data_IF_562059705968
#
_entry.id   IF_562059705968
#
_cell.length_a   1.000
_cell.length_b   1.000
_cell.length_c   1.000
_cell.angle_alpha   90.00
_cell.angle_beta   90.00
_cell.angle_gamma   90.00
#
_symmetry.space_group_name_H-M   'P 1'
#
loop_
_entity.id
_entity.type
_entity.pdbx_description
1 polymer ?
#
# COMPACT_ATOMS: atom_id res chain seq x y z
N UNK A 1 51.90 -55.06 -10.61
CA UNK A 1 50.96 -53.85 -9.91
C UNK A 1 50.84 -52.83 -11.06
N UNK A 2 51.24 -53.05 -12.16
CA UNK A 2 50.97 -52.06 -13.44
C UNK A 2 50.24 -52.12 -14.45
N UNK A 3 49.50 -53.43 -14.45
CA UNK A 3 48.15 -53.88 -15.05
C UNK A 3 46.60 -53.00 -14.66
N UNK A 4 46.85 -52.91 -13.37
CA UNK A 4 45.31 -52.12 -12.89
C UNK A 4 45.70 -50.77 -12.55
N UNK A 5 46.43 -49.84 -13.23
CA UNK A 5 46.40 -48.32 -13.51
C UNK A 5 46.11 -48.03 -14.87
N UNK A 6 46.25 -48.97 -15.93
CA UNK A 6 45.27 -49.03 -17.09
C UNK A 6 44.15 -48.73 -17.46
N UNK A 7 43.51 -49.93 -16.57
CA UNK A 7 42.17 -49.60 -17.07
C UNK A 7 41.18 -48.76 -16.02
N UNK A 8 41.80 -48.16 -14.95
CA UNK A 8 41.26 -46.75 -14.43
C UNK A 8 40.91 -46.00 -15.44
N UNK A 9 42.16 -45.73 -15.97
CA UNK A 9 42.79 -44.26 -16.45
C UNK A 9 42.08 -44.40 -18.13
N UNK A 10 41.81 -45.09 -18.13
CA UNK A 10 40.66 -45.72 -19.66
C UNK A 10 39.08 -45.68 -19.46
N UNK A 11 39.08 -45.75 -17.89
CA UNK A 11 37.68 -45.57 -17.54
C UNK A 11 37.11 -44.29 -17.58
N UNK A 12 37.79 -43.38 -16.83
CA UNK A 12 37.69 -42.15 -16.14
C UNK A 12 37.94 -41.18 -17.73
N UNK A 13 38.49 -41.52 -18.42
CA UNK A 13 38.66 -40.70 -19.95
C UNK A 13 37.36 -41.04 -21.11
N UNK A 14 36.77 -42.11 -20.78
CA UNK A 14 35.72 -42.41 -21.53
C UNK A 14 34.65 -41.97 -20.67
N UNK A 15 34.56 -41.38 -19.44
CA UNK A 15 33.28 -40.69 -18.70
C UNK A 15 33.53 -39.50 -18.94
N UNK A 16 34.70 -38.71 -19.05
CA UNK A 16 34.78 -37.10 -19.71
C UNK A 16 34.67 -37.12 -20.87
N UNK A 17 35.22 -38.12 -21.43
CA UNK A 17 34.64 -37.55 -23.41
C UNK A 17 33.02 -38.28 -23.29
N UNK A 18 32.18 -38.47 -22.41
CA UNK A 18 31.22 -38.64 -22.94
C UNK A 18 30.27 -37.34 -22.37
N UNK A 19 30.94 -37.03 -21.31
CA UNK A 19 30.08 -35.81 -20.82
C UNK A 19 30.39 -34.47 -21.79
N UNK A 20 31.45 -34.83 -22.00
CA UNK A 20 31.89 -33.29 -22.77
C UNK A 20 31.48 -33.25 -24.23
N UNK A 21 31.25 -34.80 -25.07
CA UNK A 21 29.96 -34.74 -25.87
C UNK A 21 28.90 -34.59 -26.29
N UNK A 22 28.26 -34.95 -25.03
CA UNK A 22 26.73 -34.60 -24.03
C UNK A 22 26.74 -32.75 -23.90
N UNK A 23 27.43 -32.38 -23.50
CA UNK A 23 27.43 -30.46 -23.60
C UNK A 23 27.73 -30.06 -24.84
N UNK A 24 28.62 -30.70 -25.82
CA UNK A 24 28.60 -30.14 -27.48
C UNK A 24 27.30 -30.49 -27.75
N UNK A 25 26.84 -31.61 -27.58
CA UNK A 25 25.60 -31.59 -28.70
C UNK A 25 24.53 -30.93 -27.83
N UNK A 26 24.35 -30.85 -26.53
CA UNK A 26 23.25 -29.79 -25.97
C UNK A 26 23.31 -28.12 -26.57
N UNK A 27 24.72 -28.03 -26.49
CA UNK A 27 25.10 -26.59 -27.15
C UNK A 27 24.81 -26.18 -28.72
N UNK A 28 25.27 -27.22 -29.31
CA UNK A 28 25.20 -27.19 -31.09
C UNK A 28 23.30 -26.86 -31.01
N UNK A 29 22.83 -28.03 -29.86
CA UNK A 29 20.73 -27.96 -30.46
C UNK A 29 20.64 -26.62 -29.80
N UNK A 30 20.85 -25.69 -29.43
CA UNK A 30 20.75 -24.78 -28.74
C UNK A 30 20.92 -23.52 -29.62
N UNK A 31 22.11 -23.81 -29.97
CA UNK A 31 22.55 -22.68 -30.66
C UNK A 31 21.51 -22.76 -32.47
N UNK A 32 21.38 -24.24 -32.54
CA UNK A 32 20.52 -24.19 -33.91
C UNK A 32 18.97 -23.86 -33.82
N UNK A 33 18.59 -24.24 -32.25
CA UNK A 33 17.16 -23.68 -31.88
C UNK A 33 17.04 -22.33 -31.76
N UNK A 34 18.16 -21.23 -31.49
CA UNK A 34 18.35 -20.11 -31.61
C UNK A 34 18.62 -19.39 -33.24
N UNK A 35 19.13 -20.11 -34.04
CA UNK A 35 19.08 -20.07 -35.23
C UNK A 35 18.01 -20.34 -36.24
N UNK A 36 17.43 -20.76 -35.96
CA UNK A 36 16.01 -21.32 -36.40
C UNK A 36 15.18 -20.45 -35.74
N UNK A 37 14.68 -19.52 -34.73
CA UNK A 37 13.80 -18.86 -33.98
C UNK A 37 14.59 -17.53 -35.09
N UNK A 38 15.87 -17.27 -34.90
CA UNK A 38 16.29 -15.77 -35.58
C UNK A 38 15.86 -15.81 -37.09
N UNK A 39 16.14 -16.50 -38.04
CA UNK A 39 15.36 -16.71 -39.25
C UNK A 39 14.14 -16.96 -39.64
N UNK A 40 13.41 -17.35 -38.72
CA UNK A 40 12.19 -17.36 -39.19
C UNK A 40 11.37 -16.28 -38.56
N UNK A 41 11.95 -15.40 -38.32
CA UNK A 41 11.61 -13.45 -37.84
C UNK A 41 11.76 -13.03 -39.56
N UNK A 42 10.50 -12.63 -39.73
CA UNK A 42 10.73 -11.77 -41.15
C UNK A 42 11.15 -10.67 -40.88
N UNK A 43 11.39 -9.92 -41.92
CA UNK A 43 11.93 -8.58 -41.46
C UNK A 43 11.48 -7.07 -40.81
N UNK A 44 11.55 -6.99 -39.71
CA UNK A 44 10.58 -5.91 -39.09
C UNK A 44 10.20 -5.04 -40.04
N UNK A 45 8.60 -3.72 -39.86
CA UNK A 45 8.86 -3.13 -40.49
C UNK A 45 9.26 -1.71 -40.63
N UNK A 46 9.56 -1.44 -41.44
CA UNK A 46 10.27 -0.37 -41.88
C UNK A 46 9.83 0.98 -40.90
N UNK A 47 10.51 1.86 -40.26
CA UNK A 47 9.71 3.05 -39.47
C UNK A 47 10.01 4.19 -41.11
N UNK A 48 8.93 4.66 -41.16
CA UNK A 48 8.74 5.99 -42.16
C UNK A 48 9.75 6.92 -42.14
N UNK A 49 10.81 6.95 -42.51
CA UNK A 49 11.68 8.62 -42.42
C UNK A 49 11.51 9.83 -41.91
N UNK A 50 11.60 10.50 -40.75
CA UNK A 50 11.01 11.82 -40.41
C UNK A 50 11.33 12.83 -41.58
N UNK A 51 10.66 13.71 -41.67
CA UNK A 51 10.93 15.28 -42.50
C UNK A 51 10.24 16.23 -41.02
N UNK A 52 10.68 17.72 -41.46
CA UNK A 52 10.93 17.78 -39.96
C UNK A 52 10.32 18.94 -39.72
N UNK A 53 10.57 19.40 -38.67
CA UNK A 53 9.30 20.60 -37.07
C UNK A 53 8.59 21.11 -37.87
N UNK A 54 7.26 21.12 -37.77
CA UNK A 54 6.22 22.12 -36.80
C UNK A 54 5.93 21.91 -35.90
N UNK A 55 6.25 23.55 -34.94
CA UNK A 55 5.76 23.86 -33.87
C UNK A 55 4.68 23.21 -33.17
N UNK A 56 5.11 23.26 -31.54
CA UNK A 56 3.94 22.78 -30.94
C UNK A 56 2.45 22.25 -30.86
N UNK A 57 2.65 20.57 -30.43
CA UNK A 57 1.45 20.02 -30.24
C UNK A 57 1.35 20.69 -28.80
N UNK A 58 0.27 21.33 -28.51
CA UNK A 58 -0.43 21.30 -26.95
C UNK A 58 -0.41 19.77 -26.58
N UNK A 59 -0.31 20.03 -25.54
CA UNK A 59 -1.20 18.39 -24.67
C UNK A 59 -2.35 18.54 -24.49
N UNK A 60 -3.22 17.63 -25.15
CA UNK A 60 -4.41 17.44 -24.88
C UNK A 60 -4.55 16.76 -23.61
N UNK A 61 -5.23 17.53 -22.13
CA UNK A 61 -5.67 17.49 -21.41
C UNK A 61 -6.65 16.46 -21.34
N UNK A 62 -6.32 15.68 -21.03
CA UNK A 62 -7.62 14.54 -20.73
C UNK A 62 -8.72 15.52 -19.62
N UNK A 63 -9.76 15.87 -20.51
CA UNK A 63 -10.33 16.17 -19.79
C UNK A 63 -11.60 15.22 -19.11
N UNK A 64 -11.09 15.17 -17.74
CA UNK A 64 -11.91 13.98 -16.58
C UNK A 64 -13.23 14.79 -16.64
N UNK A 65 -14.48 14.25 -16.23
CA UNK A 65 -15.89 14.25 -15.95
C UNK A 65 -15.72 15.02 -14.72
N UNK A 66 -14.83 14.74 -13.50
CA UNK A 66 -14.62 15.48 -12.47
C UNK A 66 -12.95 15.93 -12.31
N UNK A 67 -12.54 17.20 -12.50
CA UNK A 67 -11.32 17.63 -13.00
C UNK A 67 -10.33 17.33 -11.47
N UNK A 68 -9.22 17.76 -11.51
CA UNK A 68 -8.85 17.63 -10.07
C UNK A 68 -9.54 18.86 -9.45
N UNK A 69 -9.54 19.08 -7.64
CA UNK A 69 -9.53 20.28 -7.18
C UNK A 69 -8.66 21.00 -7.02
N UNK A 70 -7.27 21.16 -7.49
CA UNK A 70 -6.30 22.29 -7.87
C UNK A 70 -6.66 22.91 -8.94
N UNK A 71 -7.81 22.44 -9.84
CA UNK A 71 -7.66 22.92 -11.26
C UNK A 71 -9.12 23.89 -10.85
N UNK A 72 -9.78 23.98 -9.70
CA UNK A 72 -11.19 24.84 -9.60
C UNK A 72 -10.72 25.91 -9.40
N UNK A 73 -10.86 26.69 -10.31
CA UNK A 73 -10.78 28.29 -9.99
C UNK A 73 -12.01 28.69 -9.11
N UNK A 74 -12.89 28.22 -9.13
CA UNK A 74 -14.15 28.49 -8.57
C UNK A 74 -14.52 28.84 -6.95
N UNK A 75 -13.92 29.99 -6.65
CA UNK A 75 -14.30 30.45 -5.67
C UNK A 75 -15.68 30.09 -4.45
N UNK A 76 -16.47 29.34 -4.86
CA UNK A 76 -17.63 28.76 -3.93
C UNK A 76 -17.46 27.46 -3.44
N UNK A 77 -16.02 26.72 -4.37
CA UNK A 77 -16.09 25.77 -4.00
C UNK A 77 -14.67 25.99 -2.64
N UNK A 78 -15.55 26.25 -1.67
CA UNK A 78 -15.03 26.13 -0.15
C UNK A 78 -13.89 25.26 0.16
N UNK A 79 -13.23 25.12 0.08
CA UNK A 79 -11.75 23.89 0.78
C UNK A 79 -12.24 24.28 2.74
N UNK A 80 -12.76 23.25 3.23
CA UNK A 80 -12.86 23.47 4.51
C UNK A 80 -11.82 23.41 5.11
N UNK A 81 -10.79 24.33 4.58
CA UNK A 81 -9.03 24.29 5.21
C UNK A 81 -9.16 25.03 6.41
N UNK A 82 -9.98 26.05 7.29
CA UNK A 82 -9.45 26.36 7.99
C UNK A 82 -10.77 25.81 9.44
N UNK A 83 -11.73 25.68 9.16
CA UNK A 83 -12.63 25.20 9.53
C UNK A 83 -12.38 23.48 10.79
N UNK A 84 -12.08 22.99 9.94
CA UNK A 84 -11.85 21.65 10.48
C UNK A 84 -10.88 21.23 11.31
N UNK A 85 -9.56 21.93 11.16
CA UNK A 85 -8.69 22.07 12.11
C UNK A 85 -9.02 22.44 13.61
N UNK A 86 -9.57 23.38 13.52
CA UNK A 86 -10.09 24.67 15.05
C UNK A 86 -10.81 23.61 15.49
N UNK A 87 -11.94 22.83 14.67
CA UNK A 87 -12.85 22.27 15.36
C UNK A 87 -11.99 20.96 16.05
N UNK A 88 -11.16 20.02 15.33
CA UNK A 88 -10.40 19.09 15.49
C UNK A 88 -9.71 19.56 16.67
N UNK A 89 -8.80 20.50 16.96
CA UNK A 89 -8.24 20.86 18.12
C UNK A 89 -8.92 21.05 19.21
N UNK A 90 -10.43 21.41 19.05
CA UNK A 90 -10.83 21.49 20.00
C UNK A 90 -11.56 20.18 20.81
N UNK A 91 -11.72 19.59 19.72
CA UNK A 91 -11.74 18.07 20.45
C UNK A 91 -10.72 17.58 20.43
N UNK A 92 -9.78 17.35 20.36
CA UNK A 92 -8.66 16.12 20.12
C UNK A 92 -6.98 16.92 20.90
N UNK A 93 -7.42 17.86 20.98
CA UNK A 93 -5.95 19.02 21.09
C UNK A 93 -5.47 18.56 22.61
N UNK A 94 -6.02 17.89 23.32
CA UNK A 94 -5.57 17.38 24.84
C UNK A 94 -5.68 15.82 24.75
N UNK A 95 -5.45 14.98 23.75
CA UNK A 95 -4.92 13.90 23.37
C UNK A 95 -3.05 13.41 23.90
N UNK A 96 -2.77 12.27 23.35
CA UNK A 96 -1.14 12.55 23.34
C UNK A 96 -1.33 12.24 22.15
N UNK A 97 0.41 13.11 21.45
CA UNK A 97 0.88 13.20 20.41
C UNK A 97 2.30 12.87 20.22
N UNK A 98 2.86 12.07 21.41
CA UNK A 98 3.70 11.19 21.76
C UNK A 98 3.80 9.46 21.61
N UNK A 99 2.28 9.35 21.53
CA UNK A 99 1.74 8.22 21.86
C UNK A 99 0.81 7.65 20.31
N UNK A 100 0.36 6.35 20.02
CA UNK A 100 -0.32 6.39 19.00
C UNK A 100 -0.84 4.72 19.77
N UNK A 101 -2.33 4.90 18.98
CA UNK A 101 -3.46 3.58 19.03
C UNK A 101 -2.94 2.52 18.00
N UNK A 102 -3.06 1.15 18.06
CA UNK A 102 -3.69 0.70 16.78
C UNK A 102 -5.15 0.21 16.64
N UNK A 103 -5.94 0.38 15.31
CA UNK A 103 -7.18 0.14 15.26
C UNK A 103 -7.36 -0.59 14.07
N UNK A 104 -7.30 -2.06 14.96
CA UNK A 104 -7.02 -3.51 13.94
C UNK A 104 -8.72 -4.33 13.73
N UNK A 105 -8.95 -4.00 12.07
CA UNK A 105 -9.96 -4.76 12.03
C UNK A 105 -9.89 -6.56 11.89
N UNK A 106 -10.90 -6.94 12.12
CA UNK A 106 -11.04 -8.61 12.27
C UNK A 106 -12.26 -8.84 11.60
N UNK A 107 -12.59 -10.10 10.83
CA UNK A 107 -13.87 -10.85 10.44
C UNK A 107 -13.35 -12.20 10.21
N UNK A 108 -14.01 -13.24 11.08
CA UNK A 108 -13.77 -15.01 11.22
C UNK A 108 -12.25 -15.13 10.44
N UNK A 109 -11.22 -14.74 11.62
CA UNK A 109 -9.84 -14.90 10.71
C UNK A 109 -8.94 -14.83 12.21
N UNK A 110 -9.50 -15.80 12.75
CA UNK A 110 -8.89 -16.21 14.76
C UNK A 110 -7.69 -16.28 14.39
N UNK A 111 -7.33 -17.06 13.35
CA UNK A 111 -5.45 -17.03 13.52
C UNK A 111 -4.62 -16.53 12.73
N UNK A 112 -5.33 -15.43 11.98
CA UNK A 112 -4.19 -14.51 11.52
C UNK A 112 -4.40 -12.74 12.58
N UNK A 113 -5.94 -12.88 13.20
CA UNK A 113 -5.44 -12.23 14.24
C UNK A 113 -4.71 -12.47 15.29
N UNK A 114 -4.78 -13.78 15.76
CA UNK A 114 -3.72 -14.08 17.00
C UNK A 114 -2.24 -13.77 16.28
N UNK A 115 -2.04 -14.59 15.36
CA UNK A 115 -0.32 -14.12 15.17
C UNK A 115 -0.48 -12.81 14.82
N UNK A 116 -0.75 -11.89 14.52
CA UNK A 116 -0.49 -10.80 14.66
C UNK A 116 -0.77 -9.64 15.79
N UNK A 117 -1.42 -10.33 16.77
CA UNK A 117 -1.39 -9.67 17.82
C UNK A 117 -0.41 -10.50 18.88
N UNK A 118 0.22 -11.76 18.72
CA UNK A 118 0.95 -11.95 19.18
C UNK A 118 2.53 -11.35 18.96
N UNK A 119 2.74 -11.06 17.42
CA UNK A 119 3.96 -10.70 17.12
C UNK A 119 3.94 -8.90 17.49
N UNK A 120 2.92 -7.95 17.27
CA UNK A 120 2.81 -7.11 17.77
C UNK A 120 3.35 -6.99 19.27
N UNK A 121 2.97 -7.69 19.79
CA UNK A 121 3.09 -8.17 21.51
C UNK A 121 4.41 -8.89 22.15
N UNK A 122 4.90 -9.09 20.99
CA UNK A 122 6.06 -9.80 21.61
C UNK A 122 7.46 -8.83 21.70
N UNK A 123 7.45 -7.56 21.75
CA UNK A 123 8.54 -6.89 22.40
C UNK A 123 7.78 -5.88 22.07
N UNK A 124 8.81 -4.93 23.29
CA UNK A 124 8.27 -2.96 23.29
C UNK A 124 8.11 -2.46 22.60
N UNK A 125 7.41 -2.08 22.13
CA UNK A 125 7.38 -0.71 21.06
C UNK A 125 6.89 0.58 22.12
N UNK A 126 8.01 1.08 21.86
CA UNK A 126 7.97 2.70 23.09
C UNK A 126 6.65 3.65 22.87
N UNK A 127 6.13 3.85 21.27
CA UNK A 127 4.93 4.74 21.99
C UNK A 127 3.57 4.05 21.52
N UNK A 128 3.63 2.98 21.27
CA UNK A 128 2.12 2.24 21.53
C UNK A 128 1.01 2.23 22.74
N UNK A 129 0.11 2.76 22.66
CA UNK A 129 -0.04 3.00 24.21
C UNK A 129 -1.77 2.09 24.35
N UNK A 130 -2.33 1.52 23.35
CA UNK A 130 -3.14 0.26 23.00
C UNK A 130 -3.67 -0.31 21.53
N UNK A 131 -4.11 -1.66 21.87
CA UNK A 131 -4.26 -2.14 20.59
C UNK A 131 -5.86 -2.44 20.42
N UNK A 132 -6.77 -1.62 20.01
CA UNK A 132 -8.50 -1.47 19.76
C UNK A 132 -8.44 -2.78 18.63
N UNK A 133 -9.46 -3.97 19.21
CA UNK A 133 -9.60 -4.77 17.76
C UNK A 133 -11.03 -4.79 17.88
N UNK A 134 -11.40 -4.41 16.38
CA UNK A 134 -12.65 -3.53 15.77
C UNK A 134 -13.48 -5.53 15.18
N UNK A 135 -14.07 -6.07 16.79
CA UNK A 135 -14.64 -7.54 16.37
C UNK A 135 -16.03 -7.50 15.02
N UNK A 136 -15.60 -7.56 14.08
CA UNK A 136 -16.77 -7.75 13.34
C UNK A 136 -17.36 -9.26 13.32
N UNK A 137 -17.03 -9.97 13.96
CA UNK A 137 -17.59 -11.58 14.23
C UNK A 137 -19.17 -10.82 14.94
N UNK A 138 -20.34 -11.00 14.42
CA UNK A 138 -21.39 -10.87 14.65
C UNK A 138 -22.03 -12.08 15.95
N UNK A 139 -21.80 -13.09 15.17
CA UNK A 139 -22.18 -14.21 15.81
C UNK A 139 -21.34 -14.70 16.97
N UNK A 140 -20.56 -14.30 17.12
CA UNK A 140 -19.62 -14.44 18.36
C UNK A 140 -19.38 -13.28 19.31
N UNK A 141 -18.98 -13.90 20.53
CA UNK A 141 -18.92 -13.15 21.71
C UNK A 141 -17.27 -12.49 21.44
N UNK A 142 -17.56 -11.28 21.67
CA UNK A 142 -15.74 -10.99 21.49
C UNK A 142 -14.94 -11.28 23.17
N UNK A 143 -13.76 -11.23 23.13
CA UNK A 143 -12.70 -11.65 23.71
C UNK A 143 -12.92 -10.52 25.29
N UNK A 144 -12.29 -10.66 26.35
CA UNK A 144 -12.28 -10.12 26.72
C UNK A 144 -11.34 -9.55 26.87
N UNK A 145 -10.89 -8.18 27.37
CA UNK A 145 -9.70 -7.23 27.49
C UNK A 145 -8.99 -7.48 28.57
N UNK A 146 -7.27 -7.14 27.80
CA UNK A 146 -6.09 -7.66 28.86
C UNK A 146 -5.12 -6.30 28.39
N UNK A 147 -4.32 -6.76 29.37
CA UNK A 147 -3.00 -5.89 29.11
C UNK A 147 -1.51 -6.86 29.12
N UNK A 148 -1.04 -6.36 27.99
CA UNK A 148 0.03 -7.24 27.63
C UNK A 148 1.37 -6.76 28.57
N UNK A 149 2.63 -8.14 28.67
CA UNK A 149 3.50 -7.84 29.32
C UNK A 149 4.75 -6.48 28.88
N UNK A 150 4.43 -5.97 28.02
CA UNK A 150 5.20 -4.59 28.21
C UNK A 150 3.89 -3.41 28.35
N UNK A 151 3.11 -3.37 28.54
CA UNK A 151 1.97 -2.83 29.39
C UNK A 151 0.88 -2.02 28.01
N UNK A 152 1.19 -2.45 27.13
CA UNK A 152 0.09 -2.26 26.08
C UNK A 152 -1.25 -2.88 26.21
N UNK A 153 -2.27 -2.15 26.15
CA UNK A 153 -3.89 -2.67 26.78
C UNK A 153 -4.36 -3.18 25.78
N UNK A 154 -4.95 -4.12 25.44
CA UNK A 154 -5.98 -4.59 24.06
C UNK A 154 -7.42 -4.80 24.78
N UNK A 155 -8.25 -3.89 23.85
CA UNK A 155 -9.38 -4.37 23.81
C UNK A 155 -10.69 -4.59 22.88
N UNK A 156 -11.60 -5.32 22.92
CA UNK A 156 -12.33 -5.33 22.31
C UNK A 156 -13.08 -4.74 21.67
N UNK A 157 -13.91 -3.71 20.69
CA UNK A 157 -14.91 -2.75 20.53
C UNK A 157 -16.02 -3.72 19.25
N UNK A 158 -17.05 -4.44 19.86
CA UNK A 158 -17.32 -4.69 18.95
C UNK A 158 -19.22 -3.61 18.53
N UNK A 159 -18.74 -3.48 16.77
CA UNK A 159 -19.53 -2.64 16.40
C UNK A 159 -20.98 -3.30 16.47
N UNK A 160 -21.80 -1.72 15.81
CA UNK A 160 -23.67 -2.07 16.10
C UNK A 160 -23.81 -2.48 14.86
N UNK A 161 -23.04 -2.36 13.73
CA UNK A 161 -23.33 -2.55 12.38
C UNK A 161 -22.35 -3.31 11.32
N UNK A 162 -22.37 -4.45 10.89
CA UNK A 162 -21.49 -5.08 9.60
C UNK A 162 -21.10 -3.61 8.42
N UNK A 163 -19.76 -3.08 8.71
CA UNK A 163 -19.50 -2.01 8.19
C UNK A 163 -17.88 -1.79 7.87
N UNK A 164 -17.50 -2.06 6.79
CA UNK A 164 -15.94 -1.13 6.59
C UNK A 164 -15.85 0.14 7.04
N UNK A 165 -16.93 0.87 7.44
CA UNK A 165 -16.79 1.94 7.84
C UNK A 165 -16.23 2.00 9.53
N UNK A 166 -16.60 0.67 10.42
CA UNK A 166 -16.59 1.06 11.82
C UNK A 166 -14.94 0.68 12.09
N UNK A 167 -13.76 0.33 11.32
CA UNK A 167 -12.38 0.58 11.43
C UNK A 167 -12.23 2.08 11.65
N UNK A 168 -13.32 2.68 10.93
CA UNK A 168 -12.45 4.44 10.63
C UNK A 168 -13.60 5.12 11.86
N UNK A 169 -14.14 4.41 12.78
CA UNK A 169 -14.84 5.47 13.49
C UNK A 169 -13.74 6.11 14.48
N UNK A 170 -14.03 7.57 14.95
CA UNK A 170 -13.31 8.46 15.86
C UNK A 170 -13.63 7.82 17.22
N UNK A 171 -13.56 6.81 17.73
CA UNK A 171 -13.54 6.45 19.01
C UNK A 171 -13.61 7.20 20.37
N UNK A 172 -14.47 7.69 20.93
CA UNK A 172 -14.52 8.62 22.36
C UNK A 172 -13.39 7.97 23.25
N UNK A 173 -13.08 7.01 23.45
CA UNK A 173 -12.29 6.32 24.18
C UNK A 173 -10.58 6.54 23.51
N UNK A 174 -10.37 6.98 22.79
CA UNK A 174 -9.03 7.33 22.40
C UNK A 174 -8.71 7.40 22.71
N UNK A 175 -7.19 7.36 22.99
CA UNK A 175 -6.29 8.91 23.80
C UNK A 175 -5.28 9.38 23.33
N UNK A 176 -5.20 8.86 22.30
CA UNK A 176 -3.86 9.53 20.87
C UNK A 176 -4.83 10.21 19.84
N UNK A 177 -3.95 10.93 19.34
CA UNK A 177 -3.63 11.87 18.31
C UNK A 177 -3.69 10.72 16.67
N UNK A 178 -2.91 10.30 17.15
CA UNK A 178 -2.05 8.87 16.03
C UNK A 178 -2.98 7.53 16.26
N UNK A 179 -3.41 7.55 14.93
CA UNK A 179 -3.95 5.88 14.65
C UNK A 179 -3.86 5.37 13.65
N UNK A 180 -3.03 4.48 14.25
CA UNK A 180 -2.66 3.17 13.00
C UNK A 180 -3.74 2.31 12.71
N UNK A 181 -4.35 2.68 11.64
CA UNK A 181 -5.27 1.37 10.84
C UNK A 181 -4.31 0.08 10.29
N UNK A 182 -5.06 -0.08 10.39
CA UNK A 182 -5.03 -1.78 10.26
C UNK A 182 -6.14 -3.17 10.15
N UNK A 183 -5.46 -4.19 9.12
CA UNK A 183 -6.70 -5.13 8.97
C UNK A 183 -5.67 -6.61 9.97
N UNK A 184 -6.13 -7.66 9.98
CA UNK A 184 -5.53 -8.60 11.04
C UNK A 184 -4.58 -9.64 10.52
N UNK A 185 -3.86 -9.15 9.25
CA UNK A 185 -3.22 -10.14 8.43
C UNK A 185 -1.91 -9.47 7.86
N UNK A 186 -2.14 -8.24 8.28
CA UNK A 186 -1.28 -7.34 7.98
C UNK A 186 -0.05 -6.31 9.03
N UNK A 187 0.51 -6.37 9.06
CA UNK A 187 1.63 -5.40 10.07
C UNK A 187 2.87 -4.74 9.80
N UNK A 188 3.18 -3.84 10.28
CA UNK A 188 5.23 -3.49 10.25
C UNK A 188 5.33 -4.37 11.03
N UNK A 189 6.72 -4.96 11.08
CA UNK A 189 7.47 -5.57 12.25
C UNK A 189 7.46 -4.20 13.48
N UNK A 190 7.39 -5.24 14.73
CA UNK A 190 7.95 -4.08 15.56
C UNK A 190 8.32 -3.48 16.38
N UNK A 191 10.23 -3.68 15.20
CA UNK A 191 11.01 -3.13 15.31
C UNK A 191 11.18 -2.08 14.36
N UNK A 192 10.13 -1.42 13.48
CA UNK A 192 9.53 -0.72 12.41
C UNK A 192 8.70 0.13 12.92
N UNK A 193 7.87 -0.54 13.97
CA UNK A 193 6.84 0.49 14.16
C UNK A 193 7.00 1.78 14.80
N UNK A 194 8.18 2.34 15.89
CA UNK A 194 8.66 3.05 16.48
C UNK A 194 9.33 4.16 15.47
N UNK A 195 9.97 3.51 13.98
CA UNK A 195 10.60 4.03 13.22
C UNK A 195 9.50 5.42 12.38
N UNK A 196 8.82 3.94 12.00
CA UNK A 196 7.06 4.63 10.95
C UNK A 196 6.46 5.47 11.87
N UNK A 197 6.00 5.59 12.95
CA UNK A 197 5.68 6.46 13.71
C UNK A 197 6.27 7.65 13.87
N UNK A 198 7.31 7.83 14.28
CA UNK A 198 8.32 9.07 14.20
C UNK A 198 7.95 9.80 13.05
N UNK A 199 8.01 8.95 11.72
CA UNK A 199 8.02 9.68 10.47
C UNK A 199 6.65 10.13 10.30
N UNK A 200 5.72 9.38 10.66
CA UNK A 200 4.54 9.96 10.70
C UNK A 200 4.20 11.40 12.00
N UNK A 201 5.02 11.12 12.78
CA UNK A 201 5.05 12.76 13.92
C UNK A 201 5.86 13.76 13.31
N UNK A 202 6.52 13.33 12.18
CA UNK A 202 7.59 14.78 11.72
C UNK A 202 6.75 15.24 10.28
N UNK A 203 6.20 14.27 9.85
CA UNK A 203 5.83 14.23 8.44
C UNK A 203 4.43 13.78 7.75
N UNK A 204 4.12 13.49 8.52
CA UNK A 204 2.52 13.07 8.12
C UNK A 204 1.33 13.33 8.73
N UNK A 205 1.80 14.10 9.87
CA UNK A 205 0.27 14.76 10.74
C UNK A 205 -0.95 14.77 10.01
N UNK A 206 -1.13 15.96 8.16
CA UNK A 206 -1.40 16.01 7.72
C UNK A 206 -1.82 15.44 6.36
N UNK A 207 -1.64 14.13 6.24
CA UNK A 207 -2.02 13.36 5.12
C UNK A 207 -1.69 11.85 5.96
N UNK A 208 -2.77 11.08 4.81
CA UNK A 208 -2.57 9.06 5.36
C UNK A 208 -1.45 8.79 4.90
N UNK A 209 -0.83 7.94 6.07
CA UNK A 209 1.02 7.56 5.95
C UNK A 209 1.12 6.02 6.19
N UNK A 210 1.90 5.47 5.47
CA UNK A 210 1.56 4.00 5.79
C UNK A 210 2.63 2.83 4.40
N UNK A 211 2.36 1.94 4.46
CA UNK A 211 3.17 1.00 3.39
C UNK A 211 2.59 0.51 1.95
N UNK A 212 1.25 0.51 1.91
CA UNK A 212 0.40 0.00 0.62
C UNK A 212 -0.09 1.47 -0.04
N UNK A 213 1.01 1.48 -0.88
CA UNK A 213 0.52 2.11 -2.18
C UNK A 213 -0.28 1.81 -3.22
N UNK A 214 -0.98 3.16 -3.95
CA UNK A 214 -2.09 2.45 -4.54
C UNK A 214 -2.27 3.58 -5.72
N UNK A 215 -2.66 3.71 -7.25
CA UNK A 215 -2.30 4.28 -8.32
C UNK A 215 -3.52 4.85 -8.58
N UNK A 216 -3.68 6.35 -9.57
CA UNK A 216 -4.65 6.50 -9.62
C UNK A 216 -4.57 6.89 -11.12
N UNK A 217 -5.52 6.56 -12.06
CA UNK A 217 -5.48 7.24 -13.43
C UNK A 217 -6.53 7.83 -14.55
N UNK A 218 -6.32 8.70 -14.90
CA UNK A 218 -7.38 9.27 -16.10
C UNK A 218 -7.72 8.67 -17.33
N UNK A 219 -8.62 7.99 -17.76
CA UNK A 219 -9.58 7.04 -18.84
C UNK A 219 -9.56 7.91 -19.78
N UNK A 220 -9.15 7.72 -21.04
CA UNK A 220 -9.87 8.44 -22.22
C UNK A 220 -11.28 9.25 -22.06
N UNK A 221 -11.95 8.13 -21.67
CA UNK A 221 -13.85 8.14 -21.30
C UNK A 221 -13.98 9.40 -20.15
N UNK A 222 -13.19 9.88 -19.40
CA UNK A 222 -12.90 11.19 -19.02
C UNK A 222 -13.46 10.41 -16.95
N UNK A 223 -13.58 9.34 -17.00
CA UNK A 223 -13.37 8.54 -15.57
C UNK A 223 -12.29 8.44 -15.22
N UNK A 224 -12.16 8.11 -13.78
CA UNK A 224 -11.15 7.76 -12.83
C UNK A 224 -10.88 6.29 -12.33
N UNK A 225 -9.51 5.56 -12.68
CA UNK A 225 -9.61 4.47 -12.48
C UNK A 225 -8.30 4.09 -11.83
N UNK A 226 -8.69 2.88 -11.14
CA UNK A 226 -7.99 2.57 -9.65
C UNK A 226 -7.21 1.42 -9.98
N UNK A 227 -5.83 1.46 -10.21
CA UNK A 227 -4.71 0.67 -10.09
C UNK A 227 -4.10 0.22 -9.18
N UNK A 228 -2.85 -0.81 -9.57
CA UNK A 228 -1.77 -0.98 -9.01
C UNK A 228 -0.90 -0.22 -9.11
N UNK A 229 0.38 0.12 -8.59
CA UNK A 229 1.26 0.83 -8.70
C UNK A 229 2.21 0.77 -10.13
N UNK A 230 2.74 1.30 -10.87
CA UNK A 230 3.59 0.30 -11.80
C UNK A 230 5.41 1.05 -11.62
N UNK A 231 6.07 0.57 -12.34
CA UNK A 231 7.82 1.48 -12.62
C UNK A 231 7.51 2.21 -13.55
N UNK A 232 6.81 1.68 -14.64
CA UNK A 232 6.70 2.26 -15.94
C UNK A 232 6.58 4.12 -15.86
N UNK A 233 7.76 4.54 -17.06
CA UNK A 233 7.72 5.91 -16.78
C UNK A 233 6.38 6.22 -16.69
N UNK A 234 5.77 7.32 -16.02
CA UNK A 234 4.80 7.99 -16.00
C UNK A 234 3.62 7.88 -15.32
N UNK A 235 3.63 6.24 -15.01
CA UNK A 235 2.88 5.21 -13.97
C UNK A 235 3.68 5.04 -12.31
N UNK A 236 4.04 5.83 -11.96
CA UNK A 236 5.34 5.82 -11.27
C UNK A 236 4.50 6.62 -9.96
N UNK A 237 3.36 7.59 -9.53
CA UNK A 237 2.57 8.44 -9.27
C UNK A 237 1.59 7.64 -8.66
N UNK A 238 1.78 7.95 -6.78
CA UNK A 238 0.93 6.88 -6.16
C UNK A 238 -0.07 8.13 -5.89
N UNK A 239 -1.41 8.26 -5.33
CA UNK A 239 -2.12 9.17 -4.79
C UNK A 239 -2.83 8.23 -3.29
N UNK A 240 -2.85 7.54 -2.95
CA UNK A 240 -3.70 6.70 -1.99
C UNK A 240 -2.40 5.45 -1.19
N UNK A 241 -2.68 5.82 0.10
CA UNK A 241 -2.34 4.74 0.77
C UNK A 241 -3.36 3.83 1.51
N UNK A 242 -3.31 2.56 1.86
CA UNK A 242 -4.57 1.63 2.41
C UNK A 242 -4.40 1.87 3.34
N UNK A 243 -5.90 1.88 4.20
CA UNK A 243 -6.12 2.21 5.95
C UNK A 243 -5.26 0.58 6.21
N UNK A 244 -5.00 -0.15 5.88
CA UNK A 244 -4.52 -1.98 5.39
C UNK A 244 -3.33 -2.16 6.36
N UNK A 245 -2.77 -0.68 6.45
CA UNK A 245 -1.63 -0.36 7.04
C UNK A 245 -0.85 0.96 7.41
N UNK A 246 -1.81 1.82 7.41
CA UNK A 246 -2.20 3.06 7.43
C UNK A 246 -1.95 4.17 8.71
N UNK A 247 -0.92 5.36 9.45
CA UNK A 247 -1.01 5.98 10.24
C UNK A 247 -2.39 6.89 9.59
N UNK A 248 -3.36 7.68 10.65
CA UNK A 248 -4.58 8.69 10.00
C UNK A 248 -3.89 9.79 11.46
N UNK A 249 -4.60 10.98 11.53
CA UNK A 249 -4.93 11.28 12.85
C UNK A 249 -6.35 11.16 12.78
N UNK A 250 -6.83 11.55 14.42
CA UNK A 250 -8.48 10.97 14.48
C UNK A 250 -8.81 12.18 14.25
N UNK A 251 -8.00 13.32 13.37
CA UNK A 251 -9.35 14.36 13.29
C UNK A 251 -9.82 13.84 11.45
N UNK A 252 -9.41 12.88 10.52
CA UNK A 252 -9.97 12.84 9.49
C UNK A 252 -10.42 11.86 9.29
N UNK A 253 -10.59 11.01 10.53
CA UNK A 253 -11.53 10.07 11.14
C UNK A 253 -12.94 10.49 12.08
N UNK A 254 -12.98 11.68 12.20
CA UNK A 254 -13.77 12.89 12.77
C UNK A 254 -14.68 13.43 11.94
N UNK A 255 -14.15 13.49 11.05
CA UNK A 255 -14.51 14.37 9.46
C UNK A 255 -15.17 13.35 8.75
N UNK A 256 -14.30 12.45 8.62
CA UNK A 256 -15.04 11.15 7.66
C UNK A 256 -16.23 10.65 8.19
N UNK A 257 -16.78 11.02 9.82
CA UNK A 257 -17.97 10.51 10.75
C UNK A 257 -18.81 12.13 10.81
N UNK A 258 -18.44 13.13 10.48
CA UNK A 258 -19.20 14.38 10.57
C UNK A 258 -20.95 14.26 9.59
N UNK A 259 -21.55 15.62 9.67
CA UNK A 259 -22.83 15.62 8.97
C UNK A 259 -22.49 15.97 7.84
N UNK A 260 -21.32 16.30 7.02
CA UNK A 260 -21.11 17.14 5.82
C UNK A 260 -21.45 15.53 4.97
N UNK A 261 -22.37 16.49 3.71
CA UNK A 261 -22.97 15.92 2.66
C UNK A 261 -22.14 14.80 1.85
N UNK A 262 -21.04 15.45 1.53
CA UNK A 262 -19.97 14.51 0.64
C UNK A 262 -19.44 13.35 1.91
N UNK A 263 -19.34 13.62 2.58
CA UNK A 263 -18.68 12.19 3.61
C UNK A 263 -19.91 11.55 3.84
N UNK A 264 -20.96 11.76 4.14
CA UNK A 264 -22.41 11.03 4.15
C UNK A 264 -22.86 10.32 3.01
N UNK A 265 -22.59 10.79 1.69
CA UNK A 265 -22.38 10.32 0.79
C UNK A 265 -21.62 8.98 0.56
N UNK A 266 -20.43 8.86 0.96
CA UNK A 266 -19.50 8.52 0.91
C UNK A 266 -19.44 7.07 1.95
N UNK A 267 -19.52 7.51 3.07
CA UNK A 267 -20.18 6.39 4.23
C UNK A 267 -21.20 5.54 3.61
N UNK A 268 -22.34 6.24 3.51
CA UNK A 268 -23.30 5.03 2.57
C UNK A 268 -23.15 4.20 1.60
N UNK A 269 -22.06 4.70 0.49
CA UNK A 269 -21.58 3.88 -0.69
C UNK A 269 -20.88 2.70 0.02
N UNK A 270 -19.47 3.43 0.84
CA UNK A 270 -19.10 2.13 1.33
C UNK A 270 -19.88 0.95 2.32
N UNK A 271 -20.85 1.40 2.78
CA UNK A 271 -21.62 -0.05 3.07
C UNK A 271 -22.45 -0.36 2.37
N UNK A 272 -23.16 0.17 0.94
CA UNK A 272 -23.83 -0.44 -0.02
C UNK A 272 -22.77 -1.06 -1.22
N UNK A 273 -21.94 -0.78 -0.90
CA UNK A 273 -20.37 -1.25 -2.04
C UNK A 273 -19.70 -2.49 -1.22
N UNK A 274 -19.84 -2.39 0.49
CA UNK A 274 -19.28 -2.99 1.17
C UNK A 274 -17.40 -3.67 0.21
N UNK A 275 -17.26 -2.14 0.34
CA UNK A 275 -15.76 -1.82 -0.05
C UNK A 275 -15.09 -0.23 0.09
N UNK A 276 -13.97 0.11 0.25
CA UNK A 276 -13.85 1.47 -0.22
C UNK A 276 -13.57 2.43 0.29
N UNK A 277 -13.86 1.77 1.47
CA UNK A 277 -13.57 3.10 3.38
C UNK A 277 -12.23 3.74 3.13
N UNK A 278 -11.06 2.62 2.59
CA UNK A 278 -9.26 3.63 2.03
C UNK A 278 -9.68 4.04 1.59
N UNK A 279 -10.21 4.19 0.52
CA UNK A 279 -10.48 5.47 -1.61
C UNK A 279 -11.11 6.48 -0.50
N UNK A 280 -12.38 6.38 -0.06
CA UNK A 280 -12.73 7.69 0.86
C UNK A 280 -12.25 8.18 2.15
N UNK A 281 -11.12 7.28 3.24
CA UNK A 281 -10.34 8.56 4.04
C UNK A 281 -8.91 9.54 3.13
N UNK A 282 -8.73 8.81 2.08
CA UNK A 282 -7.65 9.23 1.63
C UNK A 282 -8.48 10.71 0.14
N UNK A 283 -9.52 9.97 0.09
CA UNK A 283 -10.36 11.39 -0.14
C UNK A 283 -10.39 12.28 0.65
N UNK A 284 -10.86 11.92 1.75
CA UNK A 284 -11.34 13.09 3.19
C UNK A 284 -9.80 14.23 3.28
N UNK A 285 -8.54 12.99 3.35
CA UNK A 285 -7.43 13.48 3.80
C UNK A 285 -6.70 14.61 2.66
N UNK A 286 -7.29 14.17 1.85
CA UNK A 286 -6.33 15.04 0.45
C UNK A 286 -7.42 16.29 0.31
N UNK A 287 -8.35 16.30 0.47
CA UNK A 287 -9.30 17.28 0.06
C UNK A 287 -9.50 18.12 1.34
N UNK A 288 -8.93 18.16 2.43
CA UNK A 288 -8.74 18.40 3.82
C UNK A 288 -7.88 19.17 3.94
N UNK A 289 -6.30 18.78 3.34
CA UNK A 289 -5.07 19.53 3.40
C UNK A 289 -4.73 20.07 1.98
N UNK A 290 -4.84 19.22 1.32
CA UNK A 290 -4.33 19.50 -0.10
C UNK A 290 -3.25 18.70 -0.38
N UNK A 291 -3.01 17.78 0.47
CA UNK A 291 -2.00 17.16 0.40
C UNK A 291 -1.90 15.71 0.12
N UNK A 292 -1.34 15.06 -1.14
CA UNK A 292 -1.13 14.07 -1.28
C UNK A 292 -0.67 12.89 0.00
N UNK A 293 -1.00 11.61 0.22
CA UNK A 293 -0.39 9.98 0.97
C UNK A 293 1.18 9.88 1.38
N UNK A 294 1.48 9.68 2.28
CA UNK A 294 3.13 9.12 2.48
C UNK A 294 3.41 8.05 2.38
N UNK A 295 4.44 7.15 1.65
CA UNK A 295 4.68 6.36 1.68
C UNK A 295 5.71 6.02 2.84
N UNK A 296 5.81 4.94 3.82
CA UNK A 296 7.13 5.28 4.54
C UNK A 296 7.23 3.44 4.57
N UNK A 297 8.27 3.40 4.65
CA UNK A 297 8.49 1.95 4.91
C UNK A 297 9.64 1.68 5.67
N UNK A 298 9.87 0.60 6.76
CA UNK A 298 10.29 0.27 8.14
C UNK A 298 11.62 -0.30 7.51
N UNK A 299 12.87 -0.42 7.96
CA UNK A 299 14.01 -1.38 7.89
C UNK A 299 13.96 -2.44 7.12
N UNK A 300 12.78 -3.22 7.46
CA UNK A 300 12.24 -4.45 6.90
C UNK A 300 10.86 -4.32 6.01
N UNK A 301 10.58 -4.98 4.88
CA UNK A 301 9.75 -5.29 4.41
C UNK A 301 8.43 -5.66 5.66
N UNK A 302 7.26 -4.67 5.40
CA UNK A 302 5.94 -5.32 5.95
C UNK A 302 5.34 -6.55 6.14
N UNK A 303 4.89 -7.10 6.85
CA UNK A 303 4.38 -8.56 6.72
C UNK A 303 2.83 -8.17 6.09
N UNK A 304 2.62 -9.42 5.53
CA UNK A 304 1.30 -9.87 5.13
C UNK A 304 0.71 -11.45 4.84
N UNK A 305 -0.14 -11.87 5.49
CA UNK A 305 0.16 -13.17 6.05
C UNK A 305 -1.13 -13.61 4.49
N UNK A 306 -1.75 -12.79 3.57
CA UNK A 306 -2.07 -13.58 2.50
C UNK A 306 -3.29 -14.37 2.76
N UNK A 307 -4.02 -14.40 3.61
CA UNK A 307 -5.00 -15.67 4.00
C UNK A 307 -5.75 -15.70 2.42
N UNK A 308 -6.24 -17.12 2.32
CA UNK A 308 -6.67 -17.46 1.19
C UNK A 308 -8.33 -17.08 0.47
N UNK A 309 -9.31 -16.60 1.48
CA UNK A 309 -10.16 -15.63 1.41
C UNK A 309 -9.71 -14.25 1.94
N UNK A 310 -10.66 -13.50 1.07
CA UNK A 310 -11.12 -11.77 1.14
C UNK A 310 -11.93 -11.25 0.52
N UNK A 311 -12.20 -10.20 0.31
CA UNK A 311 -13.12 -9.39 -0.11
C UNK A 311 -11.93 -8.88 -1.49
N UNK A 312 -10.91 -8.67 -1.38
CA UNK A 312 -9.58 -7.96 -2.23
C UNK A 312 -10.04 -9.51 -3.45
N UNK A 313 -10.13 -10.70 -3.11
CA UNK A 313 -10.12 -11.48 -4.07
C UNK A 313 -11.46 -11.98 -5.07
N UNK A 314 -12.22 -11.24 -4.56
CA UNK A 314 -13.68 -11.32 -5.44
C UNK A 314 -13.47 -10.70 -6.74
N UNK A 315 -14.38 -11.70 -7.59
CA UNK A 315 -14.13 -11.11 -9.16
C UNK A 315 -15.23 -9.50 -9.18
N UNK A 316 -14.17 -9.04 -9.80
CA UNK A 316 -14.70 -7.10 -9.86
C UNK A 316 -14.31 -6.10 -8.96
N UNK A 317 -13.63 -6.96 -8.00
CA UNK A 317 -12.67 -5.91 -6.75
C UNK A 317 -12.00 -4.82 -7.59
N UNK A 318 -11.52 -4.33 -8.48
CA UNK A 318 -10.81 -3.75 -9.07
C UNK A 318 -11.70 -2.36 -9.59
N UNK A 319 -12.52 -3.23 -10.38
CA UNK A 319 -13.99 -2.42 -10.97
C UNK A 319 -15.03 -1.68 -9.96
N UNK A 320 -14.79 -2.71 -8.94
CA UNK A 320 -15.60 -1.38 -7.83
C UNK A 320 -14.82 -0.99 -6.99
N UNK A 321 -13.47 -1.06 -7.32
CA UNK A 321 -12.81 0.60 -6.65
C UNK A 321 -12.64 1.54 -7.50
N UNK A 322 -12.10 1.32 -8.82
CA UNK A 322 -12.66 2.56 -10.04
C UNK A 322 -13.95 2.88 -9.64
N UNK A 323 -14.87 2.02 -9.36
CA UNK A 323 -16.28 3.42 -9.64
C UNK A 323 -16.46 3.90 -7.71
N UNK A 324 -15.67 3.40 -7.03
CA UNK A 324 -15.32 3.97 -5.72
C UNK A 324 -14.80 5.80 -6.09
N UNK A 325 -13.78 5.49 -6.89
CA UNK A 325 -13.21 7.09 -7.02
C UNK A 325 -14.10 7.58 -7.57
N UNK A 326 -14.88 7.31 -9.01
CA UNK A 326 -15.93 8.17 -9.50
C UNK A 326 -17.38 8.67 -8.67
N UNK A 327 -17.96 7.84 -7.81
CA UNK A 327 -18.53 8.07 -7.26
C UNK A 327 -18.28 9.42 -5.48
N UNK A 328 -17.05 9.36 -5.64
CA UNK A 328 -16.77 10.14 -4.43
C UNK A 328 -16.49 11.35 -4.96
N UNK A 329 -15.51 11.08 -6.23
CA UNK A 329 -15.37 12.53 -6.84
C UNK A 329 -16.30 13.21 -7.25
N UNK A 330 -18.00 12.46 -7.47
CA UNK A 330 -19.18 13.34 -7.22
C UNK A 330 -19.32 13.91 -6.59
N UNK A 331 -19.47 13.45 -4.90
CA UNK A 331 -19.58 13.47 -3.98
C UNK A 331 -18.93 14.64 -3.26
N UNK A 332 -17.85 15.26 -3.95
CA UNK A 332 -17.08 16.13 -3.46
C UNK A 332 -16.70 16.94 -4.91
N UNK A 333 -17.56 16.96 -5.82
CA UNK A 333 -17.79 17.51 -7.04
C UNK A 333 -16.02 17.76 -7.82
N UNK A 334 -15.31 17.27 -7.44
CA UNK A 334 -13.82 17.46 -7.89
C UNK A 334 -13.18 16.00 -7.50
N UNK A 335 -11.88 15.98 -8.13
CA UNK A 335 -11.19 14.52 -7.84
C UNK A 335 -9.97 15.61 -6.52
N UNK A 336 -9.89 15.42 -5.17
CA UNK A 336 -9.00 15.69 -4.50
C UNK A 336 -8.08 14.98 -4.59
N UNK A 337 -7.71 13.66 -4.96
CA UNK A 337 -6.39 13.04 -4.38
C UNK A 337 -5.25 13.15 -4.91
N UNK A 338 -4.56 14.08 -4.65
CA UNK A 338 -2.95 14.23 -5.44
C UNK A 338 -1.96 12.97 -5.34
N UNK A 339 -1.22 13.17 -6.12
CA UNK A 339 0.06 12.76 -6.36
C UNK A 339 1.37 12.66 -5.83
N UNK A 340 1.21 11.83 -5.72
CA UNK A 340 2.71 11.22 -5.05
C UNK A 340 3.99 10.52 -5.54
N UNK A 341 5.21 11.04 -5.67
CA UNK A 341 6.72 10.50 -5.94
C UNK A 341 7.21 9.77 -4.83
N UNK A 342 7.87 10.36 -4.08
CA UNK A 342 8.61 10.54 -2.76
C UNK A 342 8.33 9.31 -2.15
N UNK A 343 9.17 8.83 -0.88
CA UNK A 343 8.70 8.18 0.23
C UNK A 343 9.97 8.06 1.46
N UNK A 344 9.65 7.78 2.39
CA UNK A 344 10.66 7.69 3.44
C UNK A 344 10.79 6.30 4.09
N UNK A 345 12.12 6.08 3.91
CA UNK A 345 12.82 4.91 4.58
C UNK A 345 14.20 4.83 5.50
N UNK A 346 14.78 3.83 6.33
CA UNK A 346 15.82 4.00 6.96
C UNK A 346 16.88 4.36 5.88
N UNK A 347 17.35 6.19 6.49
CA UNK A 347 18.23 6.54 5.32
C UNK A 347 19.85 5.58 5.37
N UNK A 348 20.29 4.89 6.49
CA UNK A 348 21.03 4.07 6.66
C UNK A 348 20.78 2.92 6.18
N UNK A 349 21.06 2.39 4.94
CA UNK A 349 20.95 0.83 3.97
C UNK A 349 22.84 0.34 4.00
N UNK A 350 23.04 -0.67 4.70
CA UNK A 350 24.00 -1.02 4.56
C UNK A 350 24.57 -0.66 3.40
N UNK A 351 25.33 0.04 2.98
CA UNK A 351 26.17 0.39 2.24
C UNK A 351 26.31 -0.64 1.67
N UNK A 352 25.62 -1.41 0.14
CA UNK A 352 26.40 -2.12 -0.68
C UNK A 352 26.98 -1.43 -1.76
N UNK A 353 28.62 -0.99 -1.01
CA UNK A 353 29.90 -1.34 -1.45
C UNK A 353 30.33 -2.52 -2.29
N UNK A 354 30.06 -2.49 -3.76
CA UNK A 354 30.14 -3.60 -4.89
C UNK A 354 30.88 -4.55 -4.02
N UNK A 355 30.44 -5.53 -3.60
CA UNK A 355 31.17 -7.09 -3.41
C UNK A 355 32.23 -6.83 -5.02
N UNK A 356 33.12 -6.41 -4.48
CA UNK A 356 34.21 -6.38 -6.11
C UNK A 356 34.33 -8.08 -6.43
N UNK A 357 34.13 -8.75 -7.38
CA UNK A 357 34.14 -9.75 -8.15
C UNK A 357 35.46 -10.68 -7.43
N UNK A 358 36.45 -9.70 -6.47
CA UNK A 358 37.65 -10.29 -5.60
C UNK A 358 37.13 -10.71 -4.19
N UNK A 359 35.75 -9.99 -3.51
CA UNK A 359 35.44 -10.65 -2.51
C UNK A 359 34.90 -11.80 -2.64
N UNK A 360 34.36 -11.91 -3.58
CA UNK A 360 33.36 -12.73 -4.17
C UNK A 360 34.67 -14.02 -4.01
N UNK A 361 35.16 -14.06 -4.93
CA UNK A 361 36.28 -15.12 -5.01
C UNK A 361 37.47 -15.17 -3.85
N UNK A 362 37.59 -14.36 -2.80
CA UNK A 362 38.67 -14.47 -2.04
C UNK A 362 37.81 -14.39 0.02
N UNK A 363 36.93 -14.31 -0.28
CA UNK A 363 36.38 -13.80 1.20
C UNK A 363 35.92 -15.66 1.71
#
# INVERSE_FOLDING_TARGET
MLASMASCFNWLLARRFRRVTTILAGLILSIATILFLVNNLGPAPTLPKGKPDATSSGDEVLSSRFPLCSHHTDPNITYPLESWRAVAETKYGGLLDDKFTIAMSTFHRPKELHRTLTTLLSAKIPSLLEIVVIWNNFDEKEPDSFVSEHGVSVRYRKPPRDSLNEKLWPDPTYRTKAILLTDDDVFYRPEDLEFVFQMWRKFGKDRMTGALARCVSALPSGEWDYNFCSQREHEDVYSIVLTNLAFTHIAFLDYYFSDDPAVTKIRKYVDDAFNCEDIGLNFVSSMLTGSGPLLVRGRHQYVNLDPAGGISRKPGHMEARSKCLNVFAEAFQCMPLVNETGRIEHGVKHNVWYKSLWDVIHG
#
